data_IF_820942759580
#
_entry.id   IF_820942759580
#
_cell.length_a   1.000
_cell.length_b   1.000
_cell.length_c   1.000
_cell.angle_alpha   90.00
_cell.angle_beta   90.00
_cell.angle_gamma   90.00
#
_symmetry.space_group_name_H-M   'P 1'
#
loop_
_entity.id
_entity.type
_entity.pdbx_description
1 polymer ?
#
# COMPACT_ATOMS: atom_id res chain seq x y z
N UNK A 1 4.59 -10.21 -29.42
CA UNK A 1 3.73 -10.77 -28.66
C UNK A 1 3.83 -9.80 -26.86
N UNK A 2 3.11 -9.19 -26.85
CA UNK A 2 2.64 -8.28 -25.56
C UNK A 2 2.21 -9.31 -24.88
N UNK A 3 3.50 -9.23 -23.38
CA UNK A 3 2.92 -9.91 -22.17
C UNK A 3 1.81 -9.29 -21.32
N UNK A 4 0.93 -9.18 -21.53
CA UNK A 4 -0.08 -8.67 -20.09
C UNK A 4 -0.02 -9.51 -19.24
N UNK A 5 0.74 -8.80 -18.06
CA UNK A 5 0.35 -9.67 -16.47
C UNK A 5 -0.14 -8.89 -15.74
N UNK A 6 -1.50 -9.61 -15.74
CA UNK A 6 -2.20 -9.67 -14.86
C UNK A 6 -1.92 -10.27 -13.56
N UNK A 7 -1.23 -10.22 -12.23
CA UNK A 7 -1.08 -10.64 -11.63
C UNK A 7 -2.34 -10.70 -10.27
N UNK A 8 -3.75 -10.78 -10.50
CA UNK A 8 -4.46 -10.84 -9.09
C UNK A 8 -3.97 -12.12 -8.48
N UNK A 9 -3.65 -11.35 -7.52
CA UNK A 9 -3.35 -12.53 -6.27
C UNK A 9 -4.84 -12.34 -5.43
N UNK A 10 -6.19 -13.00 -5.90
CA UNK A 10 -7.37 -13.45 -5.31
C UNK A 10 -6.82 -14.46 -4.65
N UNK A 11 -7.39 -14.30 -3.29
CA UNK A 11 -7.95 -15.57 -2.62
C UNK A 11 -9.50 -15.62 -2.38
N UNK A 12 -10.09 -16.16 -2.85
CA UNK A 12 -11.34 -16.65 -2.99
C UNK A 12 -11.83 -17.31 -1.77
N UNK A 13 -12.86 -16.71 -1.04
CA UNK A 13 -13.78 -17.14 -0.43
C UNK A 13 -14.87 -16.69 -0.02
N UNK A 14 -16.12 -17.13 -1.00
CA UNK A 14 -17.78 -16.55 -0.72
C UNK A 14 -17.61 -17.01 0.63
N UNK A 15 -19.14 -15.84 1.25
CA UNK A 15 -20.06 -15.99 1.79
C UNK A 15 -20.49 -15.07 3.11
N UNK A 16 -21.85 -14.28 2.72
CA UNK A 16 -22.66 -13.67 3.40
C UNK A 16 -23.73 -14.65 4.27
N UNK A 17 -24.55 -13.97 5.52
CA UNK A 17 -24.66 -12.99 5.93
C UNK A 17 -24.76 -12.24 7.22
N UNK A 18 -24.83 -10.89 7.16
CA UNK A 18 -25.71 -9.87 8.08
C UNK A 18 -26.14 -10.37 8.92
N UNK A 19 -25.72 -9.23 10.20
CA UNK A 19 -26.64 -8.60 11.34
C UNK A 19 -26.20 -7.35 11.94
N UNK A 20 -27.50 -6.76 12.04
CA UNK A 20 -27.98 -5.41 12.91
C UNK A 20 -26.58 -4.87 13.35
N UNK A 21 -26.55 -3.40 13.24
CA UNK A 21 -26.15 -2.41 14.13
C UNK A 21 -27.39 -1.81 15.09
N UNK A 22 -27.34 -1.60 16.84
CA UNK A 22 -28.39 -0.98 17.35
C UNK A 22 -27.38 0.20 18.03
N UNK A 23 -27.63 1.01 17.63
CA UNK A 23 -27.17 2.25 18.56
C UNK A 23 -28.02 2.59 19.90
N UNK A 24 -26.99 3.13 20.85
CA UNK A 24 -27.63 4.03 22.28
C UNK A 24 -26.59 4.00 22.65
N UNK A 25 -27.63 5.74 22.91
CA UNK A 25 -26.46 7.14 23.60
C UNK A 25 -27.45 7.10 24.79
N UNK A 26 -26.19 7.26 26.09
CA UNK A 26 -27.25 7.29 26.99
C UNK A 26 -26.45 8.62 28.01
N UNK A 27 -26.75 9.45 28.77
CA UNK A 27 -26.55 10.59 29.44
C UNK A 27 -25.94 10.24 30.53
N UNK A 28 -25.29 11.17 31.13
CA UNK A 28 -23.90 11.31 32.10
C UNK A 28 -24.11 11.24 33.21
N UNK A 29 -23.05 11.59 34.03
CA UNK A 29 -23.18 12.06 35.45
C UNK A 29 -21.66 11.69 36.28
N UNK A 30 -21.00 12.75 36.42
CA UNK A 30 -19.80 12.98 37.68
C UNK A 30 -20.79 13.36 38.60
N UNK A 31 -20.21 13.75 40.22
CA UNK A 31 -18.69 13.59 40.81
C UNK A 31 -18.57 12.90 42.30
N UNK A 32 -17.57 12.37 41.87
CA UNK A 32 -16.73 12.76 43.41
C UNK A 32 -15.09 11.86 43.54
N UNK A 33 -14.14 12.68 44.13
CA UNK A 33 -12.89 11.78 44.78
C UNK A 33 -13.28 11.63 46.07
N UNK A 34 -12.53 10.10 46.46
CA UNK A 34 -12.40 9.61 47.83
C UNK A 34 -10.85 8.59 47.18
N UNK A 35 -9.96 9.16 47.60
CA UNK A 35 -8.64 7.81 47.17
C UNK A 35 -8.40 6.52 48.26
N UNK A 36 -8.12 5.69 47.34
CA UNK A 36 -7.78 4.47 47.94
C UNK A 36 -6.50 4.04 46.94
N UNK A 37 -5.23 3.58 47.60
CA UNK A 37 -4.15 3.39 46.93
C UNK A 37 -4.39 2.20 46.15
N UNK A 38 -4.45 1.96 44.81
CA UNK A 38 -4.34 0.79 44.14
C UNK A 38 -2.98 0.34 44.26
N UNK A 39 -2.33 -1.01 44.27
CA UNK A 39 -1.77 -1.59 44.35
C UNK A 39 -0.94 -1.58 42.66
N UNK A 40 0.43 -0.54 42.63
CA UNK A 40 1.00 -0.37 41.61
C UNK A 40 1.36 -2.23 41.22
N UNK A 41 0.66 -2.87 40.56
CA UNK A 41 1.40 -4.17 39.65
C UNK A 41 2.11 -3.41 38.41
N UNK A 42 3.26 -3.63 38.41
CA UNK A 42 4.14 -2.97 37.17
C UNK A 42 3.04 -4.14 35.70
N UNK A 43 2.43 -3.24 34.97
CA UNK A 43 2.74 -3.55 33.57
C UNK A 43 3.86 -3.81 32.86
N UNK A 44 4.17 -5.45 33.00
CA UNK A 44 5.35 -6.52 32.26
C UNK A 44 4.57 -5.87 30.44
N UNK A 45 5.87 -5.33 30.21
CA UNK A 45 6.08 -5.20 28.40
C UNK A 45 5.03 -6.39 28.39
N UNK A 46 4.18 -6.35 27.49
CA UNK A 46 3.54 -7.47 26.52
C UNK A 46 4.61 -7.65 25.55
N UNK A 47 5.24 -8.94 25.90
CA UNK A 47 6.28 -9.58 25.05
C UNK A 47 5.35 -10.56 23.60
N UNK A 48 5.69 -9.76 22.78
CA UNK A 48 5.73 -10.00 21.19
C UNK A 48 3.94 -10.60 20.82
N UNK A 49 3.43 -9.65 19.78
CA UNK A 49 2.60 -9.72 18.96
C UNK A 49 3.93 -10.10 17.86
N UNK A 50 4.42 -11.65 17.26
CA UNK A 50 4.90 -11.76 16.02
C UNK A 50 4.43 -10.85 15.20
N UNK A 51 5.68 -11.00 14.39
CA UNK A 51 5.30 -9.77 13.17
C UNK A 51 4.39 -10.77 12.54
N UNK A 52 2.95 -10.48 11.75
CA UNK A 52 2.45 -11.19 10.98
C UNK A 52 2.59 -11.33 9.48
N UNK A 53 3.31 -10.60 8.96
CA UNK A 53 3.83 -10.58 7.60
C UNK A 53 5.13 -11.88 7.45
N UNK A 54 4.95 -11.70 6.09
CA UNK A 54 6.14 -12.78 5.14
C UNK A 54 6.55 -11.76 4.50
N UNK A 55 8.02 -12.30 4.39
CA UNK A 55 9.25 -10.87 3.51
C UNK A 55 9.76 -12.17 2.56
N UNK A 56 9.88 -11.28 1.71
CA UNK A 56 11.24 -11.59 0.48
C UNK A 56 11.95 -10.49 0.20
N UNK A 57 13.16 -10.49 0.52
CA UNK A 57 14.43 -9.45 0.03
C UNK A 57 13.92 -8.13 0.51
N UNK A 58 13.28 -8.32 1.54
CA UNK A 58 13.27 -7.31 2.33
C UNK A 58 12.11 -6.66 2.77
N UNK A 59 11.37 -7.11 1.45
CA UNK A 59 9.75 -6.63 1.52
C UNK A 59 8.46 -7.78 1.73
N UNK A 60 7.33 -7.14 1.96
CA UNK A 60 6.25 -7.44 2.73
C UNK A 60 5.58 -8.18 0.98
N UNK A 61 5.90 -9.81 0.66
CA UNK A 61 4.85 -10.11 0.51
C UNK A 61 3.64 -10.96 0.62
N UNK A 62 3.45 -11.01 1.93
CA UNK A 62 2.18 -11.80 2.68
C UNK A 62 1.86 -10.57 3.77
N UNK A 63 0.46 -10.67 4.07
CA UNK A 63 0.00 -10.46 5.18
C UNK A 63 -0.25 -11.69 6.04
N UNK A 64 -1.13 -10.80 7.19
CA UNK A 64 -1.26 -11.93 8.15
C UNK A 64 -2.53 -13.30 8.13
N UNK A 65 -2.01 -14.49 7.90
CA UNK A 65 -2.79 -15.75 7.73
C UNK A 65 -3.85 -16.22 8.64
N UNK A 66 -3.42 -15.58 9.84
CA UNK A 66 -4.53 -15.41 11.00
C UNK A 66 -5.60 -14.97 10.33
N UNK A 67 -5.78 -13.62 9.66
CA UNK A 67 -7.08 -12.86 9.23
C UNK A 67 -8.00 -13.11 8.39
N UNK A 68 -9.15 -12.82 7.70
CA UNK A 68 -9.47 -12.97 6.54
C UNK A 68 -9.59 -11.72 6.12
N UNK A 69 -8.51 -11.22 5.57
CA UNK A 69 -8.00 -9.86 5.02
C UNK A 69 -7.37 -9.81 3.75
N UNK A 70 -7.96 -9.20 2.48
CA UNK A 70 -6.98 -8.77 1.50
C UNK A 70 -6.88 -7.45 1.11
N UNK A 71 -5.61 -7.44 0.38
CA UNK A 71 -5.27 -6.09 0.06
C UNK A 71 -5.13 -6.41 -1.83
N UNK A 72 -6.15 -5.49 -2.10
CA UNK A 72 -6.23 -5.18 -3.71
C UNK A 72 -5.04 -4.58 -3.97
N UNK A 73 -4.64 -4.81 -5.23
CA UNK A 73 -3.05 -3.91 -5.05
C UNK A 73 -3.14 -3.87 -7.03
N UNK A 74 -3.34 -2.82 -7.46
CA UNK A 74 -2.96 -2.20 -9.00
C UNK A 74 -2.37 -1.40 -9.38
N UNK A 75 -1.33 -1.82 -10.71
CA UNK A 75 -0.07 -1.18 -11.03
C UNK A 75 -0.29 -0.68 -12.47
N UNK A 76 0.10 1.08 -12.78
CA UNK A 76 0.06 1.64 -13.55
C UNK A 76 0.96 2.36 -14.33
N UNK A 77 1.18 2.02 -15.52
CA UNK A 77 2.14 2.90 -16.41
C UNK A 77 1.96 3.09 -18.03
N UNK A 78 1.73 2.33 -18.94
CA UNK A 78 1.24 3.40 -20.58
C UNK A 78 0.08 3.60 -20.51
N UNK A 79 -0.86 2.57 -20.36
CA UNK A 79 -2.45 2.79 -20.63
C UNK A 79 -3.19 2.04 -19.14
N UNK A 80 -4.50 2.99 -19.61
CA UNK A 80 -5.42 3.01 -18.22
C UNK A 80 -6.77 2.95 -18.57
N UNK A 81 -6.83 1.97 -20.00
CA UNK A 81 -8.20 1.67 -20.41
C UNK A 81 -9.49 0.77 -19.25
N UNK A 82 -8.68 -0.13 -18.58
CA UNK A 82 -9.62 -0.67 -17.56
C UNK A 82 -9.73 0.41 -16.07
N UNK A 83 -9.00 0.89 -15.85
CA UNK A 83 -9.20 1.79 -14.62
C UNK A 83 -10.55 2.37 -14.37
N UNK A 84 -11.05 2.71 -14.78
CA UNK A 84 -12.79 3.44 -15.02
C UNK A 84 -13.81 2.10 -14.39
N UNK A 85 -13.58 0.66 -15.09
CA UNK A 85 -14.40 -0.15 -14.87
C UNK A 85 -14.08 -1.00 -13.42
N UNK A 86 -12.54 -0.84 -13.03
CA UNK A 86 -12.09 -1.13 -11.85
C UNK A 86 -12.71 -0.20 -11.08
N UNK A 87 -12.93 1.03 -11.17
CA UNK A 87 -13.00 1.92 -10.28
C UNK A 87 -14.39 1.73 -9.97
N UNK A 88 -15.33 1.85 -11.20
CA UNK A 88 -16.68 1.34 -10.81
C UNK A 88 -17.10 -0.16 -9.79
N UNK A 89 -16.14 -0.54 -9.96
CA UNK A 89 -16.80 -2.03 -9.25
C UNK A 89 -16.26 -2.24 -8.16
N UNK A 90 -15.25 -1.53 -7.60
CA UNK A 90 -14.62 -0.92 -6.46
C UNK A 90 -16.00 -0.31 -5.80
N UNK A 91 -16.24 0.70 -6.24
CA UNK A 91 -17.19 1.99 -5.97
C UNK A 91 -18.76 0.94 -5.37
N UNK A 92 -19.09 -0.05 -6.49
CA UNK A 92 -20.09 -0.98 -6.09
C UNK A 92 -20.29 -1.84 -5.06
N UNK A 93 -19.00 -2.44 -4.77
CA UNK A 93 -18.68 -3.37 -3.51
C UNK A 93 -18.61 -2.51 -2.21
N UNK A 94 -18.08 -1.14 -2.70
CA UNK A 94 -17.91 -0.28 -1.32
C UNK A 94 -16.33 -0.79 -0.95
N UNK A 95 -15.19 -0.94 -2.18
CA UNK A 95 -14.47 -1.34 -1.62
C UNK A 95 -13.03 -0.73 -1.65
N UNK A 96 -12.03 -0.99 -1.04
CA UNK A 96 -11.01 0.03 -1.26
C UNK A 96 -9.95 -1.03 -1.86
N UNK A 97 -8.69 -0.11 -2.66
CA UNK A 97 -7.57 -0.78 -3.11
C UNK A 97 -6.78 0.12 -2.89
N UNK A 98 -5.29 -0.74 -3.37
CA UNK A 98 -3.80 0.24 -3.59
C UNK A 98 -3.85 0.54 -5.16
N UNK A 99 -3.18 1.66 -5.68
CA UNK A 99 -3.15 2.24 -6.97
C UNK A 99 -1.33 2.69 -6.51
N UNK A 100 -0.80 1.65 -7.34
CA UNK A 100 0.75 1.83 -7.58
C UNK A 100 1.15 2.41 -9.03
N UNK A 101 1.74 3.85 -9.28
CA UNK A 101 1.44 4.30 -10.19
C UNK A 101 3.13 5.36 -11.00
N UNK A 102 3.63 5.02 -12.36
CA UNK A 102 4.69 5.36 -12.47
C UNK A 102 4.85 6.61 -12.55
N UNK A 103 5.75 7.45 -12.69
CA UNK A 103 5.62 8.81 -12.56
C UNK A 103 5.21 9.25 -13.58
N UNK A 104 5.47 8.31 -15.17
CA UNK A 104 5.14 9.14 -16.44
C UNK A 104 3.32 9.06 -16.49
N UNK A 105 2.84 7.66 -15.32
CA UNK A 105 1.33 7.82 -15.79
C UNK A 105 0.76 8.58 -15.02
N UNK A 106 1.76 9.32 -13.99
CA UNK A 106 0.97 10.62 -13.21
C UNK A 106 1.03 11.80 -13.72
N UNK A 107 1.81 11.62 -14.58
CA UNK A 107 2.36 12.76 -15.75
C UNK A 107 1.51 13.36 -16.88
N UNK A 108 0.95 12.11 -17.45
CA UNK A 108 -0.20 12.00 -18.39
C UNK A 108 -1.49 12.96 -17.67
N UNK A 109 -1.72 13.91 -19.04
CA UNK A 109 -3.11 14.47 -18.47
C UNK A 109 -4.29 14.10 -18.96
N UNK A 110 -4.28 12.77 -19.95
CA UNK A 110 -5.28 12.05 -20.13
C UNK A 110 -5.72 11.26 -19.08
N UNK A 111 -4.84 10.54 -18.01
CA UNK A 111 -4.76 10.17 -17.31
C UNK A 111 -5.61 10.90 -15.44
N UNK A 112 -4.85 12.15 -15.29
CA UNK A 112 -5.22 13.12 -14.26
C UNK A 112 -6.61 12.84 -13.72
N UNK A 113 -7.85 12.85 -14.91
CA UNK A 113 -9.16 12.50 -13.90
C UNK A 113 -9.09 11.13 -13.42
N UNK A 114 -8.82 10.27 -13.80
CA UNK A 114 -8.56 8.56 -13.19
C UNK A 114 -7.78 9.21 -11.44
N UNK A 115 -6.85 9.42 -11.73
CA UNK A 115 -5.95 9.45 -10.29
C UNK A 115 -6.93 10.27 -9.63
N UNK A 116 -7.42 11.42 -9.74
CA UNK A 116 -7.95 12.34 -8.76
C UNK A 116 -9.15 11.91 -8.42
N UNK A 117 -10.04 10.75 -9.48
CA UNK A 117 -10.62 10.09 -9.05
C UNK A 117 -10.42 8.81 -7.33
N UNK A 118 -9.30 8.37 -8.35
CA UNK A 118 -8.62 7.52 -7.11
C UNK A 118 -8.38 7.73 -5.78
N UNK A 119 -8.17 9.36 -5.34
CA UNK A 119 -7.68 9.82 -4.30
C UNK A 119 -9.09 10.40 -3.47
N UNK A 120 -10.23 10.97 -4.64
CA UNK A 120 -11.09 11.09 -3.52
C UNK A 120 -12.08 10.15 -3.54
N UNK A 121 -12.56 8.93 -3.83
CA UNK A 121 -12.69 8.05 -3.53
C UNK A 121 -11.88 7.24 -2.49
N UNK A 122 -11.23 7.44 -1.95
CA UNK A 122 -9.90 7.33 -0.67
C UNK A 122 -9.38 5.86 -0.82
N UNK A 123 -8.75 6.01 -2.02
CA UNK A 123 -8.04 4.52 -2.80
C UNK A 123 -7.00 4.94 -2.08
N UNK A 124 -5.73 4.07 -1.67
CA UNK A 124 -4.05 4.29 -1.50
C UNK A 124 -3.49 4.58 -3.19
N UNK A 125 -3.18 5.65 -2.83
CA UNK A 125 -2.56 5.80 -4.49
C UNK A 125 -0.55 5.87 -4.06
N UNK A 126 0.22 5.16 -4.50
CA UNK A 126 1.53 4.77 -4.14
C UNK A 126 2.64 4.87 -5.23
N UNK A 127 3.86 5.42 -5.03
CA UNK A 127 4.43 5.24 -5.92
C UNK A 127 5.18 3.83 -6.44
N UNK A 128 5.48 4.19 -8.11
CA UNK A 128 5.56 2.43 -8.66
C UNK A 128 6.86 2.97 -9.43
N UNK A 129 8.07 3.59 -9.31
CA UNK A 129 9.45 4.11 -10.06
C UNK A 129 8.37 5.56 -11.04
N UNK A 130 9.46 6.04 -11.11
CA UNK A 130 9.28 7.66 -11.64
C UNK A 130 9.17 6.85 -13.73
N UNK A 131 10.22 5.84 -13.85
CA UNK A 131 10.47 5.64 -15.29
C UNK A 131 10.58 4.10 -15.84
N UNK A 132 9.71 3.39 -14.47
CA UNK A 132 9.47 2.56 -15.14
C UNK A 132 10.56 1.17 -15.03
N UNK A 133 11.72 1.81 -14.24
CA UNK A 133 13.11 0.97 -14.36
C UNK A 133 13.38 -0.06 -13.79
N UNK A 134 13.69 -1.43 -14.68
CA UNK A 134 13.86 -2.76 -14.26
C UNK A 134 15.04 -2.67 -13.47
N UNK A 135 15.12 -2.62 -12.07
CA UNK A 135 16.21 -2.60 -10.94
C UNK A 135 17.43 -3.74 -10.74
N UNK A 136 16.46 -5.05 -10.99
CA UNK A 136 17.28 -5.95 -11.12
C UNK A 136 17.33 -6.77 -12.16
N UNK A 137 18.09 -7.83 -12.29
CA UNK A 137 18.41 -8.42 -13.64
C UNK A 137 17.01 -9.55 -13.40
N UNK A 138 16.64 -10.25 -14.54
CA UNK A 138 15.71 -11.23 -14.11
C UNK A 138 16.46 -12.46 -14.54
N UNK A 139 17.39 -12.59 -13.82
CA UNK A 139 18.62 -14.03 -13.61
C UNK A 139 18.37 -14.99 -12.39
N UNK A 140 18.63 -15.79 -11.88
CA UNK A 140 18.66 -16.39 -10.36
C UNK A 140 19.29 -15.33 -9.17
N UNK A 141 20.20 -15.26 -10.23
CA UNK A 141 21.23 -13.79 -8.69
C UNK A 141 20.69 -12.68 -8.69
N UNK A 142 19.61 -12.56 -9.63
CA UNK A 142 18.59 -11.11 -9.37
C UNK A 142 20.05 -9.52 -9.14
N UNK A 143 20.97 -9.65 -9.50
CA UNK A 143 22.24 -8.80 -9.79
C UNK A 143 21.24 -7.21 -9.82
N UNK A 144 21.78 -6.33 -9.19
CA UNK A 144 21.21 -5.17 -9.13
C UNK A 144 21.76 -4.25 -10.45
N UNK A 145 21.23 -3.59 -11.33
CA UNK A 145 21.34 -2.81 -12.74
C UNK A 145 21.70 -1.79 -12.76
N UNK A 146 21.15 -1.14 -11.56
CA UNK A 146 22.13 0.58 -11.16
C UNK A 146 22.16 0.89 -9.97
N UNK A 147 22.94 2.16 -9.57
CA UNK A 147 23.34 2.65 -8.11
C UNK A 147 22.28 3.23 -7.31
N UNK A 148 22.71 2.88 -6.14
CA UNK A 148 21.80 3.84 -5.32
C UNK A 148 21.42 5.17 -5.55
N UNK A 149 22.39 6.19 -5.71
CA UNK A 149 21.65 7.35 -6.47
C UNK A 149 21.02 7.14 -7.56
N UNK A 150 20.85 6.34 -8.77
CA UNK A 150 19.66 6.04 -9.61
C UNK A 150 18.52 5.82 -9.41
N UNK A 151 18.77 4.64 -7.73
CA UNK A 151 17.45 4.23 -7.59
C UNK A 151 17.04 5.42 -7.19
N UNK A 152 17.52 6.05 -5.94
CA UNK A 152 16.69 7.42 -5.55
C UNK A 152 16.33 8.62 -6.34
N UNK A 153 17.36 8.79 -7.00
CA UNK A 153 16.85 9.81 -7.71
C UNK A 153 15.14 9.29 -8.95
N UNK A 154 15.19 7.74 -9.24
CA UNK A 154 14.20 6.99 -9.86
C UNK A 154 13.00 7.56 -9.02
N UNK A 155 12.87 6.70 -7.49
CA UNK A 155 11.45 6.99 -6.38
C UNK A 155 11.28 8.00 -5.98
N UNK A 156 12.19 9.19 -5.77
CA UNK A 156 12.48 10.41 -5.65
C UNK A 156 11.49 11.45 -7.08
N UNK A 157 11.72 11.15 -8.25
CA UNK A 157 11.11 11.81 -9.27
C UNK A 157 9.54 11.23 -9.42
N UNK A 158 9.05 10.12 -8.81
CA UNK A 158 7.63 9.62 -8.57
C UNK A 158 7.67 10.02 -7.69
N UNK A 159 7.39 10.32 -6.30
CA UNK A 159 7.23 11.10 -4.78
C UNK A 159 6.84 12.49 -5.18
N UNK A 160 7.79 12.56 -6.25
CA UNK A 160 7.53 14.43 -6.51
C UNK A 160 6.26 14.50 -7.65
N UNK A 161 5.54 13.42 -7.93
CA UNK A 161 4.49 13.42 -8.38
C UNK A 161 3.50 13.16 -8.05
N UNK A 162 3.75 12.31 -6.98
CA UNK A 162 2.50 12.31 -5.56
C UNK A 162 2.48 13.38 -5.13
N UNK A 163 3.66 14.52 -4.59
CA UNK A 163 3.17 15.60 -3.68
C UNK A 163 2.28 16.58 -4.76
N UNK A 164 2.49 16.94 -6.04
CA UNK A 164 1.87 17.25 -7.07
C UNK A 164 0.14 17.37 -6.95
N UNK A 165 0.40 16.13 -6.73
CA UNK A 165 -1.29 15.56 -7.09
C UNK A 165 -1.97 15.70 -5.11
N UNK A 166 -0.67 16.16 -4.45
CA UNK A 166 -1.38 15.89 -2.53
C UNK A 166 -1.49 14.95 -1.83
N UNK A 167 -0.44 14.45 -3.03
CA UNK A 167 -0.25 12.87 -1.72
C UNK A 167 1.28 13.69 -1.06
N UNK A 168 1.24 13.37 0.04
CA UNK A 168 2.32 13.83 0.73
C UNK A 168 3.09 12.21 1.14
N UNK A 169 4.81 12.63 1.22
CA UNK A 169 5.44 11.11 1.69
C UNK A 169 5.10 10.73 2.35
N UNK A 170 4.22 11.49 3.67
CA UNK A 170 3.88 10.55 4.81
C UNK A 170 2.82 9.32 4.79
N UNK A 171 2.02 9.82 3.33
CA UNK A 171 1.08 9.31 3.54
C UNK A 171 1.44 8.14 2.06
N UNK A 172 2.55 8.26 1.21
CA UNK A 172 2.85 7.39 0.39
C UNK A 172 3.83 6.17 0.75
N UNK A 173 3.45 5.82 2.19
CA UNK A 173 4.18 4.68 3.06
C UNK A 173 4.66 3.45 2.26
N UNK A 174 4.06 3.49 1.25
CA UNK A 174 4.15 1.44 0.75
C UNK A 174 4.87 2.01 -0.83
N UNK A 175 5.84 1.77 -0.94
CA UNK A 175 6.76 1.10 -2.40
C UNK A 175 6.61 0.04 -3.04
N UNK A 176 5.74 -0.08 -4.32
CA UNK A 176 6.09 -1.26 -5.10
C UNK A 176 6.57 -1.46 -6.00
N UNK A 177 7.90 -2.04 -6.38
CA UNK A 177 9.04 -1.64 -7.44
C UNK A 177 8.26 -2.32 -9.00
N UNK A 178 8.81 -1.26 -10.26
CA UNK A 178 8.07 -1.66 -11.35
C UNK A 178 8.59 -3.19 -11.60
N UNK A 179 7.61 -3.67 -12.41
CA UNK A 179 7.89 -5.18 -12.96
C UNK A 179 7.50 -6.56 -11.77
N UNK A 180 6.88 -5.54 -10.58
CA UNK A 180 6.73 -6.34 -8.92
C UNK A 180 8.57 -7.40 -8.90
N UNK A 181 9.53 -6.40 -9.43
CA UNK A 181 10.93 -7.17 -9.00
C UNK A 181 11.60 -6.60 -8.53
N UNK A 182 12.22 -6.94 -7.28
CA UNK A 182 13.41 -6.34 -6.38
C UNK A 182 14.23 -7.47 -6.14
N UNK A 183 15.74 -7.08 -5.23
CA UNK A 183 16.24 -7.92 -4.39
C UNK A 183 16.82 -7.29 -3.32
N UNK A 184 17.58 -7.51 -2.33
CA UNK A 184 17.35 -7.32 -0.85
C UNK A 184 18.18 -6.19 -0.92
N UNK A 185 19.10 -5.71 -2.09
CA UNK A 185 20.19 -4.25 -2.01
C UNK A 185 18.53 -2.90 -1.84
N UNK A 186 17.50 -3.65 -2.91
CA UNK A 186 16.54 -2.43 -3.94
C UNK A 186 15.78 -2.95 -2.08
N UNK A 187 15.40 -3.61 -1.57
CA UNK A 187 14.65 -3.67 -0.20
C UNK A 187 15.17 -2.59 0.94
N UNK A 188 16.58 -2.77 1.07
CA UNK A 188 17.33 -1.76 2.05
C UNK A 188 17.16 -0.59 1.68
N UNK A 189 17.27 -0.24 0.06
CA UNK A 189 17.39 0.88 0.44
C UNK A 189 16.33 1.44 0.48
N UNK A 190 15.11 0.85 -0.14
CA UNK A 190 13.86 1.24 0.20
C UNK A 190 13.00 1.78 1.54
N UNK A 191 13.64 1.20 2.65
CA UNK A 191 14.21 0.98 4.13
C UNK A 191 14.63 2.31 4.92
N UNK A 192 15.76 2.59 4.12
CA UNK A 192 16.53 3.79 4.20
C UNK A 192 15.69 4.69 3.89
N UNK A 193 14.85 4.76 2.82
CA UNK A 193 14.22 6.28 2.90
C UNK A 193 12.95 6.19 3.60
N UNK A 194 12.83 5.29 4.22
CA UNK A 194 11.38 5.10 5.25
C UNK A 194 10.04 4.61 4.90
N UNK A 195 10.59 4.12 3.55
CA UNK A 195 9.40 3.47 2.81
C UNK A 195 9.03 1.56 3.17
N UNK A 196 7.99 1.11 3.15
CA UNK A 196 8.13 -0.03 3.08
C UNK A 196 7.39 -1.12 1.65
#
# INVERSE_FOLDING_TARGET
MRYLSFMLAAGLAFCVPSTLWSVARGAGHEPRVTGHETPVTGHEPRVGAEDPFTYQDGAVVRGAKSTRRLALVFTGHEFAEGAAAILETLAGHGAKASFFLTGDFLRNAEFAPLVRRMLAEGHYVGPHSDRHRLYCAWTPDRRTLLTRAEFEADLDGNLRELERLGVTRMQAGFFLPAYEHHNRRIGDWTHRLGLT
#
